data_IF_899912556385
#
_entry.id   IF_899912556385
#
_cell.length_a   1.000
_cell.length_b   1.000
_cell.length_c   1.000
_cell.angle_alpha   90.00
_cell.angle_beta   90.00
_cell.angle_gamma   90.00
#
_symmetry.space_group_name_H-M   'P 1'
#
loop_
_entity.id
_entity.type
_entity.pdbx_description
1 polymer ?
#
# COMPACT_ATOMS: atom_id res chain seq x y z
N UNK A 1 -11.70 -15.80 -10.16
CA UNK A 1 -13.18 -14.62 -10.17
C UNK A 1 -13.89 -14.24 -9.34
N UNK A 2 -13.94 -12.70 -9.51
CA UNK A 2 -14.26 -12.04 -8.24
C UNK A 2 -15.60 -12.18 -7.30
N UNK A 3 -15.65 -12.18 -6.54
CA UNK A 3 -16.63 -12.45 -5.52
C UNK A 3 -17.98 -12.10 -5.47
N UNK A 4 -17.88 -10.91 -5.85
CA UNK A 4 -18.65 -9.28 -5.58
C UNK A 4 -18.76 -8.96 -7.82
N UNK A 5 -19.52 -8.34 -7.58
CA UNK A 5 -19.88 -7.76 -8.81
C UNK A 5 -19.74 -6.17 -8.47
N UNK A 6 -18.39 -5.90 -8.89
CA UNK A 6 -17.84 -4.61 -8.28
C UNK A 6 -18.10 -3.80 -9.77
N UNK A 7 -18.01 -1.96 -9.44
CA UNK A 7 -17.78 -1.23 -10.65
C UNK A 7 -16.94 -0.14 -10.11
N UNK A 8 -16.29 0.93 -10.81
CA UNK A 8 -15.68 1.74 -10.19
C UNK A 8 -16.12 3.21 -10.61
N UNK A 9 -16.97 4.14 -10.07
CA UNK A 9 -17.44 5.31 -10.41
C UNK A 9 -16.61 6.39 -10.22
N UNK A 10 -16.27 6.52 -9.65
CA UNK A 10 -14.92 7.56 -9.31
C UNK A 10 -13.85 7.05 -8.38
N UNK A 11 -12.59 7.38 -9.71
CA UNK A 11 -10.96 6.29 -9.20
C UNK A 11 -10.87 7.40 -7.95
N UNK A 12 -11.25 8.39 -7.89
CA UNK A 12 -10.10 9.49 -6.59
C UNK A 12 -9.55 9.87 -6.71
N UNK A 13 -8.71 10.61 -5.58
CA UNK A 13 -7.52 11.19 -5.86
C UNK A 13 -6.10 10.95 -5.02
N UNK A 14 -4.97 10.65 -5.86
CA UNK A 14 -3.56 10.47 -5.37
C UNK A 14 -2.93 11.35 -4.19
N UNK A 15 -2.87 11.51 -3.25
CA UNK A 15 -2.24 12.83 -2.24
C UNK A 15 -0.80 12.38 -1.64
N UNK A 16 0.27 12.81 -1.97
CA UNK A 16 1.99 12.61 -1.51
C UNK A 16 1.86 12.24 0.22
N UNK A 17 0.80 12.91 1.14
CA UNK A 17 0.46 12.98 2.19
C UNK A 17 0.08 11.68 2.77
N UNK A 18 -1.26 11.38 2.11
CA UNK A 18 -1.53 9.77 2.48
C UNK A 18 -0.93 8.91 2.09
N UNK A 19 -0.51 9.38 0.79
CA UNK A 19 -0.17 7.82 0.07
C UNK A 19 1.18 7.56 -0.16
N UNK A 20 2.28 8.46 0.29
CA UNK A 20 3.69 8.18 -0.03
C UNK A 20 4.34 8.41 1.45
N UNK A 21 3.77 9.91 2.54
CA UNK A 21 4.43 10.26 3.36
C UNK A 21 3.66 8.70 4.73
N UNK A 22 4.52 8.98 6.19
CA UNK A 22 5.06 8.45 6.99
C UNK A 22 3.25 7.63 7.32
N UNK A 23 2.07 7.81 6.89
CA UNK A 23 0.86 7.31 7.00
C UNK A 23 0.50 6.47 5.96
N UNK A 24 0.73 6.47 4.89
CA UNK A 24 0.80 5.54 3.28
C UNK A 24 0.79 3.97 3.63
N UNK A 25 0.67 3.59 4.58
CA UNK A 25 0.70 2.15 5.26
C UNK A 25 -0.86 1.58 5.14
N UNK A 26 -1.69 2.78 5.83
CA UNK A 26 -3.27 2.75 5.75
C UNK A 26 -4.00 2.77 4.34
N UNK A 27 -2.93 2.92 3.26
CA UNK A 27 -3.92 3.78 2.17
C UNK A 27 -3.35 2.46 0.81
N UNK A 28 -2.88 1.27 1.19
CA UNK A 28 -2.67 0.48 0.22
C UNK A 28 -2.52 -0.95 0.94
N UNK A 29 -3.31 -1.45 -0.41
CA UNK A 29 -3.71 -3.17 0.03
C UNK A 29 -3.45 -3.99 -0.94
N UNK A 30 -2.81 -5.07 -0.38
CA UNK A 30 -2.71 -6.36 -1.49
C UNK A 30 -4.22 -7.02 -2.14
N UNK A 31 -4.28 -6.83 -3.59
CA UNK A 31 -4.60 -7.87 -4.07
C UNK A 31 -4.54 -9.54 -3.82
N UNK A 32 -6.00 -10.02 -2.94
CA UNK A 32 -5.94 -11.48 -2.86
C UNK A 32 -5.66 -12.43 -3.95
N UNK A 33 -6.00 -11.70 -5.41
CA UNK A 33 -5.95 -12.66 -6.66
C UNK A 33 -4.48 -12.31 -7.12
N UNK A 34 -3.78 -11.35 -6.50
CA UNK A 34 -2.77 -11.56 -7.20
C UNK A 34 -1.34 -11.91 -6.52
N UNK A 35 -0.87 -13.45 -7.17
CA UNK A 35 -0.16 -14.58 -6.63
C UNK A 35 1.21 -14.44 -7.17
N UNK A 36 1.94 -12.90 -7.18
CA UNK A 36 3.11 -12.96 -7.49
C UNK A 36 4.19 -13.35 -6.47
N UNK A 37 4.59 -14.88 -7.05
CA UNK A 37 5.54 -15.08 -6.47
C UNK A 37 6.96 -14.63 -5.22
N UNK A 38 7.49 -13.76 -6.05
CA UNK A 38 8.43 -12.98 -5.35
C UNK A 38 8.35 -11.68 -4.72
N UNK A 39 7.36 -10.86 -4.55
CA UNK A 39 6.87 -10.09 -3.77
C UNK A 39 5.29 -9.48 -3.86
N UNK A 40 4.86 -8.96 -2.71
CA UNK A 40 3.18 -8.56 -2.89
C UNK A 40 3.27 -7.00 -3.69
N UNK A 41 2.95 -6.97 -4.33
CA UNK A 41 2.66 -5.47 -4.92
C UNK A 41 0.96 -4.94 -4.08
N UNK A 42 1.02 -4.17 -3.53
CA UNK A 42 0.36 -3.27 -3.41
C UNK A 42 -0.61 -2.23 -4.69
N UNK A 43 -1.65 -2.14 -4.10
CA UNK A 43 -2.98 -0.98 -4.46
C UNK A 43 -3.44 0.01 -3.77
N UNK A 44 -3.49 1.17 -4.26
CA UNK A 44 -4.07 2.35 -3.76
C UNK A 44 -5.57 1.96 -3.45
N UNK A 45 -5.67 2.59 -2.16
CA UNK A 45 -6.96 2.95 -2.31
C UNK A 45 -7.47 4.65 -2.31
N UNK A 46 -7.72 4.95 -3.32
CA UNK A 46 -7.39 6.72 -3.44
C UNK A 46 -8.68 7.27 -2.44
N UNK A 47 -8.37 8.76 -2.06
CA UNK A 47 -8.97 9.34 -1.57
C UNK A 47 -10.10 9.49 -2.44
N UNK A 48 -11.59 9.82 -1.83
CA UNK A 48 -12.74 10.47 -2.64
C UNK A 48 -13.40 8.73 -3.22
N UNK A 49 -12.45 7.94 -3.50
CA UNK A 49 -12.71 6.80 -4.77
C UNK A 49 -14.31 6.45 -4.04
N UNK A 50 -15.01 5.97 -5.49
CA UNK A 50 -16.58 5.53 -5.24
C UNK A 50 -16.75 4.06 -6.21
N UNK A 51 -16.78 3.32 -5.39
CA UNK A 51 -17.31 1.87 -6.01
C UNK A 51 -18.83 1.73 -6.19
N UNK A 52 -19.43 0.70 -6.66
CA UNK A 52 -20.79 0.06 -6.53
C UNK A 52 -20.55 -1.27 -6.63
N UNK A 53 -21.02 -2.14 -5.42
CA UNK A 53 -21.25 -3.33 -5.80
C UNK A 53 -22.55 -3.87 -5.43
N UNK A 54 -23.12 -4.81 -6.29
CA UNK A 54 -24.15 -5.28 -6.32
C UNK A 54 -24.38 -7.10 -5.59
N UNK A 55 -25.21 -6.86 -4.32
CA UNK A 55 -25.63 -7.73 -3.48
C UNK A 55 -27.09 -7.66 -3.70
N UNK A 56 -27.51 -9.03 -3.82
CA UNK A 56 -28.58 -9.26 -3.56
C UNK A 56 -29.97 -8.48 -4.61
N UNK A 57 -29.31 -7.70 -5.76
CA UNK A 57 -29.78 -6.97 -6.90
C UNK A 57 -30.01 -5.99 -6.21
N UNK A 58 -29.62 -5.26 -5.05
CA UNK A 58 -29.22 -4.20 -5.12
C UNK A 58 -27.78 -3.41 -4.55
N UNK A 59 -27.88 -1.91 -5.62
CA UNK A 59 -26.31 -1.56 -5.22
C UNK A 59 -26.20 -0.83 -4.04
N UNK A 60 -25.16 -0.79 -3.44
CA UNK A 60 -24.63 -0.07 -2.23
C UNK A 60 -23.18 0.26 -2.85
N UNK A 61 -23.52 1.86 -2.74
CA UNK A 61 -22.25 2.65 -3.64
C UNK A 61 -20.78 2.85 -1.98
N UNK A 62 -19.96 2.35 -2.09
CA UNK A 62 -18.85 2.70 -0.84
C UNK A 62 -18.13 3.96 -1.43
N UNK A 63 -17.87 5.26 -0.21
CA UNK A 63 -16.89 5.83 -0.64
C UNK A 63 -16.00 5.94 0.34
N UNK A 64 -14.73 6.20 -0.05
CA UNK A 64 -13.20 6.43 0.52
C UNK A 64 -13.56 7.79 1.13
N UNK A 65 -13.12 8.09 2.52
CA UNK A 65 -13.27 9.30 2.79
C UNK A 65 -12.13 9.28 3.67
N UNK A 66 -11.28 10.61 3.93
CA UNK A 66 -10.14 10.71 5.14
C UNK A 66 -11.13 10.98 6.42
N UNK A 67 -10.72 10.10 7.16
CA UNK A 67 -10.78 9.94 9.08
C UNK A 67 -9.55 10.19 9.40
N UNK A 68 -8.33 12.02 9.84
CA UNK A 68 -7.78 12.25 10.05
C UNK A 68 -6.59 11.70 9.22
N UNK A 69 -5.96 10.91 9.58
CA UNK A 69 -4.87 10.20 8.23
C UNK A 69 -5.14 8.81 7.75
N UNK A 70 -6.04 8.29 8.29
CA UNK A 70 -6.72 6.93 7.41
C UNK A 70 -7.64 6.72 6.73
N UNK A 71 -7.58 5.86 5.97
CA UNK A 71 -8.98 6.02 5.27
C UNK A 71 -10.37 5.63 6.47
N UNK A 72 -11.21 6.30 5.87
CA UNK A 72 -13.12 6.15 6.55
C UNK A 72 -13.77 5.60 5.15
N UNK A 73 -15.21 4.98 5.20
CA UNK A 73 -15.56 4.27 4.53
C UNK A 73 -17.41 4.86 4.98
N UNK A 74 -17.98 5.38 4.28
CA UNK A 74 -19.48 5.77 3.72
C UNK A 74 -19.73 5.08 3.11
N UNK A 75 -21.02 4.39 2.93
CA UNK A 75 -21.80 3.51 2.48
C UNK A 75 -23.10 4.05 2.27
N UNK A 76 -23.57 4.53 1.04
CA UNK A 76 -25.10 4.41 0.89
C UNK A 76 -25.52 3.22 -0.40
N UNK A 77 -27.36 3.01 -0.01
CA UNK A 77 -27.66 2.26 -0.70
C UNK A 77 -29.47 3.00 -0.84
N UNK A 78 -29.74 3.44 -2.37
CA UNK A 78 -30.75 4.41 -2.08
C UNK A 78 -30.86 5.40 -0.93
N UNK A 79 -31.73 5.58 -0.60
CA UNK A 79 -32.05 6.80 0.56
C UNK A 79 -31.49 6.60 2.08
N UNK A 80 -30.59 5.21 2.25
CA UNK A 80 -30.02 4.74 3.15
C UNK A 80 -28.64 5.26 3.24
N UNK A 81 -28.14 5.76 4.31
CA UNK A 81 -26.65 6.08 4.40
C UNK A 81 -26.16 6.05 5.59
N UNK A 82 -25.04 5.72 5.79
CA UNK A 82 -24.07 5.07 7.02
C UNK A 82 -23.61 6.58 7.45
N UNK A 83 -23.19 6.07 8.46
CA UNK A 83 -22.23 7.34 9.29
C UNK A 83 -20.57 6.82 9.05
N UNK A 84 -19.61 7.76 8.53
CA UNK A 84 -18.28 6.94 8.90
C UNK A 84 -17.94 6.07 9.38
N UNK A 85 -17.27 5.01 8.91
CA UNK A 85 -16.54 3.76 9.72
C UNK A 85 -14.94 3.24 9.13
N UNK A 86 -14.53 2.81 10.14
CA UNK A 86 -13.21 2.68 9.84
C UNK A 86 -12.60 1.54 8.93
N UNK A 87 -13.66 0.61 8.14
CA UNK A 87 -13.68 -0.31 7.53
C UNK A 87 -15.22 -0.38 6.89
N UNK A 88 -14.79 -0.53 5.19
CA UNK A 88 -15.99 -0.71 4.19
C UNK A 88 -16.74 -1.99 4.47
N UNK A 89 -16.10 -3.15 5.35
CA UNK A 89 -17.03 -3.92 5.79
C UNK A 89 -18.11 -3.54 6.53
N UNK A 90 -17.59 -2.66 7.36
CA UNK A 90 -18.67 -2.15 8.74
C UNK A 90 -19.94 -1.15 7.80
N UNK A 91 -19.14 -0.47 7.22
CA UNK A 91 -20.51 0.32 6.51
C UNK A 91 -21.14 0.05 5.78
N UNK A 92 -20.76 -1.19 4.73
CA UNK A 92 -21.94 -1.95 4.06
C UNK A 92 -22.92 -3.23 4.91
N UNK A 93 -22.23 -3.39 5.65
CA UNK A 93 -22.59 -4.22 7.08
C UNK A 93 -23.64 -3.78 7.44
N UNK A 94 -23.33 -2.47 7.78
CA UNK A 94 -24.59 -1.47 8.07
C UNK A 94 -25.90 -1.27 7.74
N UNK A 95 -25.50 -0.94 6.52
CA UNK A 95 -26.39 -0.27 5.29
C UNK A 95 -27.69 -2.02 4.93
N UNK A 96 -26.65 -2.74 4.47
CA UNK A 96 -27.28 -4.05 4.36
C UNK A 96 -28.36 -4.40 5.56
N UNK A 97 -27.84 -4.47 6.63
CA UNK A 97 -28.92 -5.00 7.78
C UNK A 97 -29.73 -3.85 8.21
N UNK A 98 -29.61 -2.42 7.70
CA UNK A 98 -31.02 -1.87 7.88
C UNK A 98 -31.86 -2.21 6.29
N UNK A 99 -31.29 -2.47 5.60
CA UNK A 99 -31.92 -2.55 3.90
C UNK A 99 -32.65 -4.38 3.99
N UNK A 100 -32.09 -4.97 4.62
CA UNK A 100 -32.35 -6.79 4.10
C UNK A 100 -32.95 -6.68 5.93
N UNK A 101 -33.21 -5.94 7.41
CA UNK A 101 -32.94 -6.59 8.29
C UNK A 101 -32.63 -7.56 8.45
N UNK A 102 -31.64 -7.88 8.22
CA UNK A 102 -30.59 -9.80 8.66
C UNK A 102 -28.93 -9.12 8.91
N UNK A 103 -28.32 -9.64 9.36
CA UNK A 103 -26.63 -9.54 10.29
C UNK A 103 -25.81 -10.18 8.96
N UNK A 104 -25.03 -9.59 8.20
CA UNK A 104 -24.23 -10.52 7.15
C UNK A 104 -23.01 -9.93 7.39
N UNK A 105 -21.79 -10.76 7.29
CA UNK A 105 -20.36 -10.12 7.44
C UNK A 105 -20.33 -10.20 6.23
N UNK A 106 -20.05 -8.67 5.34
CA UNK A 106 -19.13 -8.78 3.63
C UNK A 106 -17.76 -8.65 4.24
N UNK A 107 -16.94 -8.87 3.42
CA UNK A 107 -15.57 -8.73 2.97
C UNK A 107 -15.01 -7.16 2.73
N UNK A 108 -14.72 -6.68 3.64
CA UNK A 108 -13.97 -5.19 2.89
C UNK A 108 -13.58 -4.93 2.18
N UNK A 109 -12.80 -5.84 1.43
CA UNK A 109 -11.86 -5.84 -0.03
C UNK A 109 -12.48 -6.04 -1.06
N UNK A 110 -13.35 -7.13 -0.86
CA UNK A 110 -14.07 -7.43 -1.65
C UNK A 110 -15.14 -6.87 -2.40
N UNK A 111 -15.80 -6.24 -1.77
CA UNK A 111 -16.96 -5.25 -1.84
C UNK A 111 -16.74 -4.27 -2.33
N UNK A 112 -14.95 -3.60 -2.37
CA UNK A 112 -14.68 -3.04 -3.22
C UNK A 112 -13.47 -2.86 -4.10
N UNK A 113 -14.09 -4.09 -4.72
CA UNK A 113 -13.38 -4.82 -5.78
C UNK A 113 -11.53 -5.11 -5.82
N UNK A 114 -11.20 -5.70 -4.60
CA UNK A 114 -9.83 -5.03 -4.24
C UNK A 114 -9.67 -6.90 -5.25
N UNK A 115 -10.21 -7.70 -5.47
CA UNK A 115 -10.03 -9.15 -5.79
C UNK A 115 -10.13 -9.21 -7.60
N UNK A 116 -10.66 -8.09 -7.91
CA UNK A 116 -11.12 -8.01 -9.30
C UNK A 116 -9.55 -7.29 -9.83
N UNK A 117 -8.84 -8.30 -10.67
CA UNK A 117 -6.98 -7.74 -10.89
C UNK A 117 -7.30 -6.65 -12.21
N UNK A 118 -8.47 -6.60 -12.80
CA UNK A 118 -9.08 -5.69 -14.01
C UNK A 118 -8.71 -4.03 -13.09
N UNK A 119 -9.85 -3.98 -12.29
CA UNK A 119 -9.69 -2.76 -11.17
C UNK A 119 -8.54 -2.53 -10.04
N UNK A 120 -7.60 -3.52 -9.80
CA UNK A 120 -6.91 -3.25 -9.38
C UNK A 120 -5.45 -2.71 -10.01
N UNK A 121 -5.71 -2.94 -11.27
CA UNK A 121 -4.45 -2.75 -12.59
C UNK A 121 -4.76 -1.43 -12.87
N UNK A 122 -5.99 -1.01 -13.34
CA UNK A 122 -6.45 0.12 -13.14
C UNK A 122 -6.26 1.22 -12.44
N UNK A 123 -6.10 1.12 -10.78
CA UNK A 123 -5.86 2.19 -9.77
C UNK A 123 -4.04 2.06 -10.07
N UNK A 124 -3.17 1.67 -10.60
CA UNK A 124 -2.13 1.75 -10.98
C UNK A 124 -1.35 2.79 -12.18
N UNK A 125 -2.47 2.86 -12.97
CA UNK A 125 -2.30 3.32 -14.58
C UNK A 125 -1.31 4.85 -14.29
N UNK A 126 -1.75 5.50 -13.46
CA UNK A 126 -0.68 6.69 -13.47
C UNK A 126 0.09 6.74 -11.92
N UNK A 127 0.50 6.19 -11.59
CA UNK A 127 1.23 6.16 -9.77
C UNK A 127 2.73 6.36 -10.56
N UNK A 128 3.22 7.03 -10.01
CA UNK A 128 4.70 7.42 -9.65
C UNK A 128 5.51 6.12 -9.47
N UNK A 129 5.38 5.08 -8.52
CA UNK A 129 5.56 4.42 -7.73
C UNK A 129 4.49 3.63 -7.44
N UNK A 130 4.40 1.98 -7.48
CA UNK A 130 3.42 1.09 -7.09
C UNK A 130 4.14 0.67 -6.02
N UNK A 131 3.70 0.47 -4.65
CA UNK A 131 4.26 0.17 -3.32
C UNK A 131 4.30 -1.04 -3.67
N UNK A 132 5.48 -2.04 -2.97
CA UNK A 132 5.00 -3.71 -2.70
C UNK A 132 5.97 -3.86 -1.43
N UNK A 133 5.24 -5.42 -0.78
CA UNK A 133 5.62 -5.50 0.39
C UNK A 133 6.23 -6.86 -0.49
N UNK A 134 7.15 -7.68 0.82
CA UNK A 134 8.13 -8.73 0.74
C UNK A 134 8.65 -9.13 2.46
N UNK A 135 8.71 -10.50 2.35
CA UNK A 135 8.82 -11.28 3.42
C UNK A 135 10.42 -11.22 3.49
N UNK A 136 11.33 -11.29 4.61
CA UNK A 136 12.71 -11.86 4.47
C UNK A 136 12.56 -12.10 6.23
N UNK A 137 12.84 -13.63 6.20
CA UNK A 137 12.19 -14.19 7.22
C UNK A 137 11.38 -14.27 8.44
N UNK A 138 11.05 -13.92 9.34
CA UNK A 138 10.39 -13.32 10.18
C UNK A 138 9.18 -12.11 10.23
N UNK A 139 10.09 -10.88 9.14
CA UNK A 139 9.99 -9.24 8.80
C UNK A 139 9.15 -9.13 7.68
N UNK A 140 7.96 -8.37 7.53
CA UNK A 140 7.51 -8.04 6.51
C UNK A 140 7.43 -6.77 6.41
N UNK A 141 8.55 -6.30 5.18
CA UNK A 141 8.86 -5.36 4.79
C UNK A 141 7.61 -4.36 3.53
N UNK A 142 7.50 -3.01 3.86
CA UNK A 142 6.71 -2.34 2.64
C UNK A 142 7.66 -1.19 2.20
N UNK A 143 7.85 -1.05 1.00
CA UNK A 143 8.25 -0.01 0.29
C UNK A 143 7.11 0.52 -0.14
N UNK A 144 7.00 2.25 -0.15
CA UNK A 144 6.16 2.93 -0.42
C UNK A 144 6.64 4.06 -1.67
N UNK A 145 8.03 4.53 -1.38
CA UNK A 145 9.14 5.46 -2.22
C UNK A 145 10.42 5.05 -2.39
N UNK A 146 10.76 4.97 -3.08
CA UNK A 146 12.14 5.39 -3.83
C UNK A 146 12.81 6.77 -3.94
N UNK A 147 13.48 7.30 -3.63
CA UNK A 147 14.54 8.48 -3.43
C UNK A 147 16.03 8.54 -3.79
N UNK A 148 16.19 9.92 -4.15
CA UNK A 148 17.72 10.19 -3.99
C UNK A 148 17.97 10.74 -3.28
N UNK A 149 18.84 10.45 -2.19
CA UNK A 149 19.74 11.56 -1.14
C UNK A 149 19.97 12.83 -1.57
N UNK A 150 19.64 13.90 -1.40
CA UNK A 150 20.75 14.48 -1.53
C UNK A 150 21.87 15.07 -0.69
N UNK A 151 22.30 14.26 0.49
CA UNK A 151 23.55 14.48 0.76
C UNK A 151 24.83 13.94 -0.11
N UNK A 152 25.79 14.07 -0.59
CA UNK A 152 26.77 13.28 -1.06
C UNK A 152 27.37 12.40 -0.37
N UNK A 153 27.56 12.34 1.16
CA UNK A 153 28.55 11.88 2.12
C UNK A 153 27.31 10.72 2.62
N UNK A 154 26.21 10.39 2.16
CA UNK A 154 25.52 9.23 2.17
C UNK A 154 25.59 8.37 0.85
N UNK A 155 26.72 8.85 0.36
CA UNK A 155 28.00 7.79 -0.72
C UNK A 155 27.99 6.25 -0.07
N UNK A 156 28.26 6.42 1.35
CA UNK A 156 28.19 4.89 1.82
C UNK A 156 27.73 4.97 2.75
N UNK A 157 27.26 3.72 2.79
CA UNK A 157 26.53 3.33 4.23
C UNK A 157 27.46 3.32 5.29
N UNK A 158 27.52 3.76 6.31
CA UNK A 158 28.12 4.28 7.12
C UNK A 158 29.54 3.32 7.42
N UNK A 159 30.97 4.16 7.72
CA UNK A 159 31.87 3.53 7.10
C UNK A 159 31.88 1.78 8.12
N UNK A 160 32.53 1.41 7.01
CA UNK A 160 32.20 -0.30 7.10
C UNK A 160 31.57 -1.11 6.37
N UNK A 161 30.16 -0.71 5.88
CA UNK A 161 28.72 -1.13 5.02
C UNK A 161 28.93 -1.46 4.02
N UNK A 162 28.60 -2.21 2.82
CA UNK A 162 28.15 -2.68 1.94
C UNK A 162 26.83 -1.94 1.26
N UNK A 163 26.88 -1.17 0.42
CA UNK A 163 25.15 -0.82 0.54
C UNK A 163 24.24 -2.00 -0.39
N UNK A 164 24.69 -2.65 -0.82
CA UNK A 164 23.70 -3.75 -1.56
C UNK A 164 22.95 -4.81 -0.23
N UNK A 165 24.11 -4.90 0.55
CA UNK A 165 23.68 -5.55 2.04
C UNK A 165 22.53 -4.83 3.35
N UNK A 166 22.83 -3.31 3.17
CA UNK A 166 21.75 -2.69 3.91
C UNK A 166 20.49 -2.65 3.44
N UNK A 167 20.14 -2.67 2.27
CA UNK A 167 18.92 -2.50 1.69
C UNK A 167 18.42 -3.87 1.12
N UNK A 168 18.98 -4.85 1.67
CA UNK A 168 18.63 -6.34 1.08
C UNK A 168 18.37 -6.45 -0.17
N UNK A 169 19.58 -5.37 -1.20
CA UNK A 169 20.06 -6.01 -2.59
C UNK A 169 20.56 -6.89 -3.63
N UNK A 170 21.00 -7.39 -1.94
CA UNK A 170 21.91 -8.67 -2.27
C UNK A 170 20.67 -10.31 -2.35
N UNK A 171 19.40 -10.03 -2.10
CA UNK A 171 18.32 -10.78 -1.71
C UNK A 171 17.71 -10.70 -3.48
N UNK A 172 17.57 -11.94 -3.69
CA UNK A 172 17.31 -12.28 -5.51
C UNK A 172 15.86 -11.58 -5.36
N UNK A 173 15.07 -12.01 -4.36
CA UNK A 173 13.76 -11.57 -4.57
C UNK A 173 13.61 -10.07 -4.56
N UNK A 174 14.02 -8.99 -4.12
CA UNK A 174 14.05 -7.48 -3.62
C UNK A 174 14.72 -7.11 -5.25
N UNK A 175 16.14 -7.63 -5.92
CA UNK A 175 16.15 -7.44 -6.88
C UNK A 175 15.24 -7.81 -8.24
N UNK A 176 14.44 -9.23 -8.48
CA UNK A 176 13.84 -9.21 -8.70
C UNK A 176 12.24 -8.48 -8.94
N UNK A 177 11.90 -8.53 -7.80
CA UNK A 177 10.74 -6.76 -7.78
C UNK A 177 11.19 -6.16 -8.32
N UNK A 178 12.05 -5.19 -8.28
CA UNK A 178 12.83 -3.75 -8.95
C UNK A 178 12.58 -4.06 -10.22
N UNK A 179 13.17 -5.09 -10.51
CA UNK A 179 13.27 -5.28 -12.33
C UNK A 179 12.04 -5.56 -12.76
N UNK A 180 11.48 -5.89 -12.75
CA UNK A 180 9.91 -5.73 -12.53
C UNK A 180 8.62 -4.51 -12.83
N UNK A 181 9.53 -3.72 -12.09
CA UNK A 181 8.48 -2.46 -11.96
C UNK A 181 8.75 -1.28 -12.73
N UNK A 182 9.62 -1.34 -14.00
CA UNK A 182 10.05 -0.17 -14.91
C UNK A 182 9.19 0.21 -15.43
N UNK A 183 9.60 1.85 -14.32
CA UNK A 183 8.78 2.61 -14.75
C UNK A 183 9.34 3.64 -15.50
N UNK A 184 8.65 4.41 -16.55
CA UNK A 184 8.93 4.85 -17.65
C UNK A 184 9.58 6.03 -17.61
N UNK A 185 10.26 6.34 -16.57
CA UNK A 185 11.61 7.44 -16.17
C UNK A 185 12.66 6.77 -15.67
N UNK A 186 12.77 5.82 -15.40
CA UNK A 186 14.00 5.19 -15.14
C UNK A 186 14.86 4.00 -15.50
N UNK A 187 15.63 3.73 -16.33
CA UNK A 187 16.24 2.33 -17.28
C UNK A 187 17.14 1.75 -15.98
N UNK A 188 17.28 0.34 -16.26
CA UNK A 188 18.36 -0.42 -15.36
C UNK A 188 19.43 0.43 -15.25
N UNK A 189 20.08 0.73 -16.31
CA UNK A 189 21.02 1.78 -16.16
C UNK A 189 21.22 3.04 -15.29
N UNK A 190 20.37 3.16 -15.31
CA UNK A 190 19.77 4.35 -14.00
C UNK A 190 19.68 4.08 -12.87
N UNK A 191 19.63 2.88 -12.59
CA UNK A 191 19.63 1.96 -11.15
C UNK A 191 21.15 1.47 -10.96
N UNK A 192 21.96 1.17 -12.04
CA UNK A 192 22.96 0.66 -11.63
C UNK A 192 24.28 2.75 -11.42
N UNK A 193 23.40 3.51 -11.80
CA UNK A 193 23.89 4.81 -11.42
C UNK A 193 23.62 5.46 -10.57
N UNK A 194 22.10 5.12 -10.17
CA UNK A 194 21.39 6.23 -8.85
C UNK A 194 21.44 5.20 -7.55
N UNK A 195 21.65 5.81 -6.65
CA UNK A 195 22.43 4.75 -5.50
C UNK A 195 21.40 4.66 -4.34
N UNK A 196 20.46 5.17 -4.19
CA UNK A 196 19.20 5.18 -3.08
C UNK A 196 18.58 4.73 -3.22
N UNK A 197 17.96 4.34 -2.06
CA UNK A 197 16.51 3.34 -1.80
C UNK A 197 16.57 4.39 -0.26
N UNK A 198 16.12 5.23 -0.23
CA UNK A 198 15.58 6.24 1.42
C UNK A 198 14.50 4.84 1.45
N UNK A 199 14.62 4.28 2.49
CA UNK A 199 14.02 3.91 3.50
C UNK A 199 13.76 4.59 4.84
N UNK A 200 12.89 5.63 4.48
CA UNK A 200 12.24 6.11 4.94
C UNK A 200 11.30 5.65 5.88
N UNK A 201 11.26 4.80 6.40
CA UNK A 201 10.95 3.93 7.68
C UNK A 201 11.34 4.16 8.87
N UNK A 202 10.59 5.26 9.22
CA UNK A 202 10.57 5.97 10.68
C UNK A 202 11.67 5.78 11.89
N UNK A 203 12.98 5.82 11.79
CA UNK A 203 13.89 5.52 12.18
C UNK A 203 13.76 6.66 13.10
N UNK A 204 13.62 7.65 13.17
CA UNK A 204 13.53 9.09 13.86
C UNK A 204 12.71 8.66 14.82
N UNK A 205 11.36 8.16 14.39
CA UNK A 205 9.90 7.96 15.55
C UNK A 205 10.49 7.40 16.38
N UNK A 206 10.98 6.15 16.19
CA UNK A 206 11.23 4.55 16.83
C UNK A 206 12.29 5.45 18.16
N UNK A 207 12.96 6.50 17.45
CA UNK A 207 14.25 6.64 18.53
C UNK A 207 14.75 7.98 18.87
N UNK A 208 15.12 8.59 19.55
CA UNK A 208 14.80 10.14 19.96
C UNK A 208 15.87 10.40 18.39
N UNK A 209 15.37 12.42 18.42
CA UNK A 209 16.22 12.74 17.17
C UNK A 209 17.62 12.52 17.92
N UNK A 210 18.55 12.54 18.83
CA UNK A 210 19.79 12.51 18.45
C UNK A 210 20.15 11.23 18.90
N UNK A 211 19.23 10.00 18.68
CA UNK A 211 19.93 8.76 18.78
C UNK A 211 20.87 8.15 17.53
N UNK A 212 22.16 7.59 18.55
CA UNK A 212 23.05 6.75 17.37
C UNK A 212 22.53 5.41 16.91
N UNK A 213 21.87 5.09 16.29
CA UNK A 213 22.24 3.59 15.69
C UNK A 213 23.31 2.87 16.50
N UNK A 214 23.32 2.24 17.46
CA UNK A 214 24.60 1.28 17.43
C UNK A 214 24.66 -0.02 16.44
N UNK A 215 25.95 -0.46 16.34
CA UNK A 215 26.18 -1.18 15.24
C UNK A 215 25.50 -2.42 15.60
N UNK A 216 25.34 -3.08 16.92
CA UNK A 216 24.26 -4.22 18.04
C UNK A 216 23.22 -3.87 17.19
N UNK A 217 22.43 -2.76 17.04
CA UNK A 217 21.11 -2.88 16.66
C UNK A 217 20.99 -2.74 15.01
N UNK A 218 21.69 -2.61 14.12
CA UNK A 218 22.30 -2.89 12.92
C UNK A 218 22.51 -3.96 12.58
N UNK A 219 23.26 -4.52 13.25
CA UNK A 219 23.19 -6.39 13.01
C UNK A 219 22.02 -7.34 13.72
N UNK A 220 21.28 -6.07 14.08
CA UNK A 220 19.88 -7.45 14.71
C UNK A 220 19.04 -7.17 13.55
N UNK A 221 19.11 -6.00 13.14
CA UNK A 221 18.30 -5.52 11.76
C UNK A 221 18.97 -6.99 10.51
N UNK A 222 20.33 -6.80 10.30
CA UNK A 222 21.07 -7.42 9.65
C UNK A 222 20.68 -9.08 9.34
N UNK A 223 20.37 -9.59 10.97
CA UNK A 223 19.56 -10.86 11.15
C UNK A 223 18.75 -11.45 10.53
N UNK A 224 17.50 -10.18 10.46
CA UNK A 224 16.62 -10.16 10.26
C UNK A 224 16.18 -10.06 8.49
N UNK A 225 17.30 -9.85 7.89
CA UNK A 225 17.64 -9.25 6.71
C UNK A 225 18.00 -10.63 5.58
#
# INVERSE_FOLDING_TARGET
MPKYKVSIVFWGEITRNLHYEPYAKAWWFACPNDNNATYIPLYSLCLRMKTITIINGRDFMITVIQDNLEPGFLCQSEDLRSKPYKSSSEAITSIYQLAFFTKTKLNGLLVIGFDNIEICNSLILDLYFQPFSFRISNLNLSIFEIGISDNPDWNFASKGYKRNTLFGLENEQTKSAIEKEQTSHCTVEDWQKNNIIELIAKFEEIYPPNYIVKDRKLWAWKALL
#
